data_IF_606580042884
#
_entry.id   IF_606580042884
#
_cell.length_a   1.000
_cell.length_b   1.000
_cell.length_c   1.000
_cell.angle_alpha   90.00
_cell.angle_beta   90.00
_cell.angle_gamma   90.00
#
_symmetry.space_group_name_H-M   'P 1'
#
loop_
_entity.id
_entity.type
_entity.pdbx_description
1 polymer ?
#
# COMPACT_ATOMS: atom_id res chain seq x y z
N UNK A 1 1.30 29.72 -16.30
CA UNK A 1 0.27 28.73 -16.91
C UNK A 1 -0.12 27.63 -17.05
N UNK A 2 1.08 27.36 -17.81
CA UNK A 2 1.77 25.71 -17.81
C UNK A 2 2.15 25.04 -16.85
N UNK A 3 2.11 25.46 -15.74
CA UNK A 3 2.73 25.08 -14.87
C UNK A 3 1.67 24.24 -13.53
N UNK A 4 0.78 25.23 -13.56
CA UNK A 4 -0.81 24.95 -13.19
C UNK A 4 -0.96 24.00 -13.57
N UNK A 5 -1.71 23.37 -14.66
CA UNK A 5 -1.87 22.72 -15.36
C UNK A 5 -1.20 21.50 -15.35
N UNK A 6 0.05 21.59 -15.20
CA UNK A 6 0.60 20.15 -14.86
C UNK A 6 0.15 19.54 -13.63
N UNK A 7 0.48 20.40 -12.44
CA UNK A 7 -0.12 20.52 -11.29
C UNK A 7 -1.31 19.81 -10.64
N UNK A 8 -2.20 20.53 -11.44
CA UNK A 8 -3.70 19.56 -11.30
C UNK A 8 -3.94 18.48 -12.08
N UNK A 9 -3.05 18.25 -13.44
CA UNK A 9 -2.76 16.63 -14.11
C UNK A 9 -2.23 15.52 -12.84
N UNK A 10 -1.06 15.96 -12.25
CA UNK A 10 -0.56 15.42 -10.99
C UNK A 10 -1.48 14.69 -10.34
N UNK A 11 -2.23 15.69 -9.62
CA UNK A 11 -3.59 15.80 -8.68
C UNK A 11 -4.49 14.49 -8.50
N UNK A 12 -4.82 15.25 -10.08
CA UNK A 12 -5.99 14.09 -10.58
C UNK A 12 -5.53 12.94 -10.92
N UNK A 13 -4.03 12.38 -11.08
CA UNK A 13 -3.34 10.98 -11.29
C UNK A 13 -3.18 10.82 -10.10
N UNK A 14 -2.78 11.21 -9.22
CA UNK A 14 -2.92 10.62 -7.83
C UNK A 14 -4.05 10.71 -7.04
N UNK A 15 -5.22 10.64 -7.37
CA UNK A 15 -6.52 10.16 -7.09
C UNK A 15 -7.21 9.25 -7.72
N UNK A 16 -6.87 8.59 -9.08
CA UNK A 16 -6.79 7.86 -10.44
C UNK A 16 -5.78 6.52 -9.50
N UNK A 17 -5.05 7.09 -9.03
CA UNK A 17 -3.70 6.04 -8.92
C UNK A 17 -4.39 5.14 -7.35
N UNK A 18 -4.77 6.49 -6.62
CA UNK A 18 -5.36 5.90 -4.92
C UNK A 18 -6.49 4.68 -5.43
N UNK A 19 -7.47 5.12 -5.90
CA UNK A 19 -8.37 4.49 -6.20
C UNK A 19 -8.21 3.04 -7.09
N UNK A 20 -7.35 3.29 -7.79
CA UNK A 20 -6.69 1.94 -8.40
C UNK A 20 -6.06 1.07 -7.73
N UNK A 21 -5.48 1.55 -6.60
CA UNK A 21 -4.63 0.62 -5.21
C UNK A 21 -5.30 0.03 -4.78
N UNK A 22 -6.47 0.46 -4.56
CA UNK A 22 -7.75 0.23 -3.49
C UNK A 22 -8.41 -0.90 -4.41
N UNK A 23 -8.90 -0.62 -5.50
CA UNK A 23 -9.40 -1.36 -6.62
C UNK A 23 -8.94 -2.67 -7.33
N UNK A 24 -7.57 -3.45 -6.69
CA UNK A 24 -6.74 -4.57 -6.86
C UNK A 24 -7.42 -5.38 -6.96
N UNK A 25 -8.27 -6.35 -8.53
CA UNK A 25 -9.32 -7.43 -8.33
C UNK A 25 -8.67 -8.66 -8.45
N UNK A 26 -9.25 -9.51 -7.93
CA UNK A 26 -9.11 -10.82 -7.76
C UNK A 26 -8.74 -11.61 -9.23
N UNK A 27 -7.71 -12.26 -9.51
CA UNK A 27 -7.49 -12.76 -10.82
C UNK A 27 -7.97 -14.34 -10.22
N UNK A 28 -9.76 -14.53 -11.47
CA UNK A 28 -10.00 -15.24 -11.02
C UNK A 28 -9.26 -17.03 -11.22
N UNK A 29 -8.86 -18.23 -11.00
CA UNK A 29 -8.32 -19.25 -11.39
C UNK A 29 -8.26 -19.52 -12.84
N UNK A 30 -9.76 -19.09 -13.46
CA UNK A 30 -10.24 -19.58 -14.45
C UNK A 30 -10.03 -18.48 -15.77
N UNK A 31 -9.38 -17.36 -15.58
CA UNK A 31 -8.88 -16.44 -16.21
C UNK A 31 -8.19 -16.81 -17.06
N UNK A 32 -8.17 -16.47 -18.63
CA UNK A 32 -6.86 -17.27 -19.56
C UNK A 32 -5.62 -16.27 -19.41
N UNK A 33 -5.12 -16.53 -20.09
CA UNK A 33 -3.42 -16.31 -19.80
C UNK A 33 -2.64 -14.87 -20.29
N UNK A 34 -3.68 -14.22 -21.16
CA UNK A 34 -3.44 -12.81 -21.25
C UNK A 34 -4.27 -11.70 -19.94
N UNK A 35 -5.47 -11.90 -19.77
CA UNK A 35 -5.84 -11.76 -18.61
C UNK A 35 -4.80 -11.66 -16.90
N UNK A 36 -4.33 -12.66 -16.88
CA UNK A 36 -3.44 -12.56 -15.76
C UNK A 36 -2.02 -11.90 -16.52
N UNK A 37 -1.74 -12.07 -17.24
CA UNK A 37 -0.66 -10.91 -17.58
C UNK A 37 -0.86 -9.58 -17.20
N UNK A 38 -1.93 -9.36 -18.18
CA UNK A 38 -2.71 -7.53 -17.76
C UNK A 38 -2.75 -7.83 -16.29
N UNK A 39 -2.73 -8.31 -15.29
CA UNK A 39 -3.34 -7.75 -14.32
C UNK A 39 -2.09 -7.95 -13.19
N UNK A 40 -1.02 -8.76 -13.45
CA UNK A 40 0.59 -8.69 -12.93
C UNK A 40 0.92 -7.36 -13.44
N UNK A 41 0.88 -6.86 -14.89
CA UNK A 41 1.33 -5.71 -15.27
C UNK A 41 0.84 -4.36 -14.69
N UNK A 42 -0.51 -4.49 -14.15
CA UNK A 42 -1.15 -3.48 -13.79
C UNK A 42 -0.74 -3.65 -12.07
N UNK A 43 -0.31 -4.38 -11.16
CA UNK A 43 0.04 -4.48 -9.87
C UNK A 43 1.53 -4.31 -10.13
N UNK A 44 2.17 -4.75 -11.12
CA UNK A 44 3.37 -3.95 -10.99
C UNK A 44 3.33 -2.07 -11.05
N UNK A 45 2.94 -2.04 -11.92
CA UNK A 45 2.38 -0.68 -12.40
C UNK A 45 2.74 0.44 -11.28
N UNK A 46 1.05 -0.20 -10.68
CA UNK A 46 0.44 0.47 -9.07
C UNK A 46 1.82 0.47 -8.46
N UNK A 47 2.31 -0.62 -7.90
CA UNK A 47 4.23 -0.43 -7.04
C UNK A 47 4.84 0.89 -7.62
N UNK A 48 5.14 0.70 -8.65
CA UNK A 48 6.03 1.42 -9.42
C UNK A 48 5.48 3.27 -9.57
N UNK A 49 4.26 3.10 -9.50
CA UNK A 49 3.55 4.48 -9.01
C UNK A 49 3.69 4.59 -7.80
N UNK A 50 3.39 3.93 -7.00
CA UNK A 50 3.88 4.18 -5.24
C UNK A 50 4.69 4.71 -4.84
N UNK A 51 5.91 4.21 -5.49
CA UNK A 51 7.34 4.59 -5.49
C UNK A 51 7.26 5.85 -6.20
N UNK A 52 6.89 6.11 -6.98
CA UNK A 52 6.80 7.81 -7.94
C UNK A 52 6.55 8.85 -6.72
N UNK A 53 5.22 8.44 -6.07
CA UNK A 53 4.30 9.64 -5.82
C UNK A 53 5.37 9.69 -4.00
N UNK A 54 5.60 9.22 -3.59
CA UNK A 54 6.97 9.14 -2.68
C UNK A 54 8.36 9.54 -2.59
N UNK A 55 8.63 9.63 -4.29
CA UNK A 55 9.93 10.45 -4.36
C UNK A 55 9.55 11.71 -4.85
N UNK A 56 7.94 12.38 -5.29
CA UNK A 56 7.49 13.66 -5.54
C UNK A 56 7.29 14.46 -4.09
N UNK A 57 7.14 13.38 -3.05
CA UNK A 57 7.05 13.66 -1.58
C UNK A 57 8.19 14.34 -0.88
N UNK A 58 9.63 13.61 -1.47
CA UNK A 58 10.35 13.67 -0.86
C UNK A 58 11.64 14.82 -2.02
N UNK A 59 10.94 15.38 -2.85
CA UNK A 59 10.93 16.60 -3.40
C UNK A 59 10.04 17.81 -3.57
N UNK A 60 9.54 17.56 -2.06
CA UNK A 60 8.65 18.57 -1.75
C UNK A 60 7.29 18.75 -2.87
N UNK A 61 7.14 18.19 -4.21
CA UNK A 61 6.05 18.10 -4.86
C UNK A 61 4.76 17.93 -4.31
N UNK A 62 4.32 17.16 -3.79
CA UNK A 62 3.25 16.16 -2.99
C UNK A 62 3.47 16.24 -1.26
N UNK A 63 2.14 16.79 -1.07
CA UNK A 63 2.00 16.75 0.64
C UNK A 63 2.37 15.35 1.11
N UNK A 64 2.86 15.42 2.50
CA UNK A 64 3.00 14.18 3.08
C UNK A 64 1.92 13.84 3.61
N UNK A 65 1.07 14.60 4.23
CA UNK A 65 -0.52 14.39 4.77
C UNK A 65 -1.14 13.43 3.30
N UNK A 66 -0.53 13.05 2.09
CA UNK A 66 -1.30 12.83 1.23
C UNK A 66 -0.74 11.42 1.00
N UNK A 67 0.48 11.20 1.32
CA UNK A 67 0.83 9.96 1.57
C UNK A 67 0.50 9.19 2.94
N UNK A 68 0.56 9.94 3.93
CA UNK A 68 0.47 9.25 5.22
C UNK A 68 -1.15 8.90 4.96
N UNK A 69 -2.41 10.14 4.32
CA UNK A 69 -3.24 8.59 4.07
C UNK A 69 -3.65 7.69 2.92
N UNK A 70 -2.49 7.85 2.16
CA UNK A 70 -2.77 6.89 1.42
C UNK A 70 -2.18 5.63 2.16
N UNK A 71 -1.88 5.61 2.52
CA UNK A 71 -0.87 4.19 3.53
C UNK A 71 -1.89 3.81 4.43
N UNK A 72 -2.34 4.99 4.85
CA UNK A 72 -3.82 4.32 6.07
C UNK A 72 -5.45 3.52 5.22
N UNK A 73 -5.06 4.55 4.24
CA UNK A 73 -6.39 3.68 3.50
C UNK A 73 -6.40 2.84 2.97
N UNK A 74 -4.44 2.25 2.47
CA UNK A 74 -4.35 0.93 2.38
C UNK A 74 -4.51 0.08 3.46
N UNK A 75 -4.23 0.39 4.34
CA UNK A 75 -3.71 -0.47 5.63
C UNK A 75 -5.36 -0.72 6.16
N UNK A 76 -6.72 0.63 5.94
CA UNK A 76 -8.11 -0.03 6.33
C UNK A 76 -8.52 -1.31 5.32
N UNK A 77 -8.28 -0.95 4.11
CA UNK A 77 -8.49 -2.07 2.95
C UNK A 77 -7.78 -3.31 3.17
N UNK A 78 -6.65 -3.38 3.65
CA UNK A 78 -5.87 -4.33 4.34
C UNK A 78 -6.68 -5.68 5.38
N UNK A 79 -6.82 -4.65 6.11
CA UNK A 79 -8.10 -4.99 7.40
C UNK A 79 -9.16 -6.13 6.96
N UNK A 80 -9.73 -4.81 6.07
CA UNK A 80 -11.23 -5.55 5.03
C UNK A 80 -11.11 -6.49 5.02
N UNK A 81 -9.68 -7.01 3.75
CA UNK A 81 -9.58 -8.54 3.22
C UNK A 81 -8.94 -9.75 3.79
N UNK A 82 -8.09 -8.93 4.74
CA UNK A 82 -8.13 -10.02 5.74
C UNK A 82 -9.53 -10.80 6.62
N UNK A 83 -10.23 -9.80 6.79
CA UNK A 83 -11.35 -10.58 7.91
C UNK A 83 -12.35 -11.81 6.69
N UNK A 84 -11.87 -11.36 5.68
CA UNK A 84 -12.74 -12.38 4.48
C UNK A 84 -11.96 -13.02 4.02
N UNK A 85 -12.40 -14.57 3.48
CA UNK A 85 -11.88 -15.67 2.81
C UNK A 85 -12.04 -15.49 1.39
N UNK A 86 -11.14 -15.93 1.14
CA UNK A 86 -10.65 -16.14 -0.75
C UNK A 86 -9.99 -14.74 -1.14
N UNK A 87 -9.31 -14.23 -0.06
CA UNK A 87 -8.73 -12.42 -0.74
C UNK A 87 -7.01 -12.87 -0.24
N UNK A 88 -6.61 -13.78 -0.29
CA UNK A 88 -4.87 -14.11 -0.28
C UNK A 88 -4.62 -13.40 -1.25
N UNK A 89 -4.47 -13.40 -2.45
CA UNK A 89 -3.83 -12.80 -3.27
C UNK A 89 -3.80 -11.03 -3.10
N UNK A 90 -5.11 -10.72 -2.90
CA UNK A 90 -5.30 -9.39 -2.30
C UNK A 90 -4.36 -8.62 -1.35
N UNK A 91 -4.81 -9.21 -0.82
CA UNK A 91 -3.30 -9.11 0.91
C UNK A 91 -2.34 -9.47 0.41
N UNK A 92 -1.97 -10.33 0.12
CA UNK A 92 -0.63 -10.37 -0.87
C UNK A 92 0.15 -8.94 -1.80
N UNK A 93 -1.30 -8.36 -2.69
CA UNK A 93 -0.62 -7.59 -3.63
C UNK A 93 -0.89 -6.15 -2.18
N UNK A 94 -1.54 -6.01 -1.74
CA UNK A 94 -1.68 -4.85 -0.55
C UNK A 94 -0.55 -4.99 0.04
N UNK A 95 -0.23 -5.78 0.27
CA UNK A 95 1.00 -5.66 1.89
C UNK A 95 2.21 -5.32 0.64
N UNK A 96 2.60 -6.17 -0.36
CA UNK A 96 3.96 -5.45 -1.22
C UNK A 96 3.51 -4.05 -1.17
N UNK A 97 2.79 -3.49 -1.80
CA UNK A 97 2.31 -2.02 -1.71
C UNK A 97 2.81 -1.04 -0.99
N UNK A 98 2.43 -1.71 0.42
CA UNK A 98 2.25 -1.14 2.00
C UNK A 98 3.75 -0.93 1.93
N UNK A 99 4.49 -2.42 1.56
CA UNK A 99 5.86 -2.68 2.38
C UNK A 99 7.02 -1.43 1.55
N UNK A 100 6.58 -1.38 0.01
CA UNK A 100 7.26 -0.18 -0.94
C UNK A 100 6.50 1.72 -0.15
N UNK A 101 5.21 1.43 0.14
CA UNK A 101 5.17 3.40 0.72
C UNK A 101 5.82 3.39 2.09
N UNK A 102 5.57 2.46 3.07
CA UNK A 102 5.95 2.46 4.39
C UNK A 102 7.58 2.89 4.09
N UNK A 103 8.49 1.65 3.58
CA UNK A 103 9.76 1.62 3.43
C UNK A 103 10.64 3.00 3.52
N UNK A 104 10.00 3.34 2.55
CA UNK A 104 10.16 4.51 1.30
C UNK A 104 10.19 5.84 2.00
N UNK A 105 8.81 5.99 2.55
CA UNK A 105 8.29 7.36 3.77
C UNK A 105 8.86 7.26 4.82
N UNK A 106 8.94 6.17 5.88
CA UNK A 106 9.11 6.26 6.98
C UNK A 106 10.03 7.39 7.45
N UNK A 107 10.96 7.54 6.80
CA UNK A 107 12.13 8.93 7.59
C UNK A 107 11.46 10.06 7.62
N UNK A 108 10.59 10.21 6.53
CA UNK A 108 9.71 11.67 6.31
C UNK A 108 8.80 11.80 6.84
N UNK A 109 8.00 10.65 7.26
CA UNK A 109 6.41 10.60 8.32
C UNK A 109 6.53 10.38 9.55
N UNK A 110 7.89 10.23 10.43
CA UNK A 110 8.41 9.70 11.92
C UNK A 110 7.88 10.61 12.75
N UNK A 111 7.81 11.93 12.47
CA UNK A 111 7.38 13.14 13.05
C UNK A 111 5.69 13.36 12.98
N UNK A 112 5.10 12.77 12.04
CA UNK A 112 3.88 13.17 12.20
C UNK A 112 2.61 12.32 13.43
N UNK A 113 1.94 12.94 13.52
CA UNK A 113 0.97 12.56 14.49
C UNK A 113 0.37 10.99 14.29
N UNK A 114 0.20 11.13 13.09
CA UNK A 114 -0.39 9.53 12.55
C UNK A 114 1.12 8.45 12.18
N UNK A 115 2.31 8.87 12.40
CA UNK A 115 3.15 7.80 12.74
C UNK A 115 2.77 6.52 13.41
N UNK A 116 2.10 6.85 14.85
CA UNK A 116 1.63 6.08 15.71
C UNK A 116 0.70 5.16 15.11
N UNK A 117 -0.35 5.95 14.67
CA UNK A 117 -1.45 4.84 13.82
C UNK A 117 -0.91 4.10 13.42
N UNK A 118 -0.16 4.35 12.13
CA UNK A 118 0.50 3.42 11.34
C UNK A 118 0.95 2.04 11.85
N UNK A 119 2.19 2.69 12.91
CA UNK A 119 3.02 1.59 13.32
C UNK A 119 1.82 0.52 14.05
N UNK A 120 1.18 1.16 14.81
CA UNK A 120 -0.11 0.44 15.48
C UNK A 120 -0.70 -1.15 14.68
N UNK A 121 -1.19 -0.46 13.39
CA UNK A 121 -1.39 -1.21 12.44
C UNK A 121 -0.78 -2.36 12.25
N UNK A 122 0.40 -1.58 11.63
CA UNK A 122 1.76 -2.80 11.65
C UNK A 122 1.12 -3.90 12.70
N UNK A 123 1.89 -3.75 13.82
CA UNK A 123 2.23 -4.20 15.29
C UNK A 123 0.81 -5.57 15.24
N UNK A 124 -0.70 -4.87 15.05
CA UNK A 124 -1.76 -5.65 14.51
C UNK A 124 -1.41 -6.77 13.92
N UNK A 125 -1.56 -6.57 12.81
CA UNK A 125 -0.99 -7.51 11.61
C UNK A 125 -0.57 -8.53 11.90
N UNK A 126 1.00 -8.34 12.79
CA UNK A 126 2.03 -9.17 13.08
C UNK A 126 1.30 -9.76 14.96
N UNK A 127 0.50 -9.65 15.35
CA UNK A 127 -0.55 -10.17 15.63
C UNK A 127 -1.09 -11.30 15.82
N UNK A 128 -2.02 -10.99 14.21
CA UNK A 128 -3.09 -11.48 14.09
C UNK A 128 -2.65 -13.57 13.69
N UNK A 129 -3.60 -14.31 14.14
CA UNK A 129 -3.02 -15.84 13.57
C UNK A 129 -3.88 -16.26 12.39
N UNK A 130 -2.99 -16.63 11.38
CA UNK A 130 -3.22 -17.29 10.41
C UNK A 130 -4.62 -18.52 10.55
N UNK A 131 -5.58 -18.09 9.95
CA UNK A 131 -6.59 -19.21 10.13
C UNK A 131 -7.35 -19.47 8.93
N UNK A 132 -8.13 -20.30 8.84
CA UNK A 132 -9.11 -20.69 7.41
C UNK A 132 -9.84 -19.80 7.16
N UNK A 133 -10.34 -19.00 8.44
CA UNK A 133 -11.22 -17.88 8.09
C UNK A 133 -10.93 -16.41 8.23
N UNK A 134 -9.87 -16.61 7.67
CA UNK A 134 -9.37 -15.26 7.15
C UNK A 134 -7.90 -15.44 6.32
N UNK A 135 -8.05 -14.42 5.45
CA UNK A 135 -6.87 -14.25 4.22
C UNK A 135 -5.51 -13.87 4.50
N UNK A 136 -5.06 -14.02 6.05
CA UNK A 136 -4.07 -13.71 6.38
C UNK A 136 -3.33 -14.77 5.71
N UNK A 137 -1.99 -14.01 4.49
CA UNK A 137 -0.89 -14.88 4.04
C UNK A 137 0.57 -14.98 5.46
N UNK A 138 1.18 -16.28 5.12
CA UNK A 138 2.32 -15.98 5.79
C UNK A 138 3.68 -14.88 5.61
N UNK A 139 3.76 -15.13 4.08
CA UNK A 139 4.23 -13.96 3.18
C UNK A 139 4.00 -12.14 3.65
N UNK A 140 2.61 -11.96 3.80
CA UNK A 140 1.39 -10.49 3.99
C UNK A 140 2.41 -10.44 5.47
N UNK A 141 2.37 -11.23 6.40
CA UNK A 141 2.78 -11.21 7.96
C UNK A 141 4.42 -11.08 8.35
N UNK A 142 5.03 -11.96 7.45
CA UNK A 142 6.30 -11.75 7.57
C UNK A 142 6.66 -10.02 7.00
N UNK A 143 6.17 -9.44 5.77
CA UNK A 143 6.31 -8.08 5.47
C UNK A 143 5.82 -7.29 6.22
N UNK A 144 5.17 -7.45 7.20
CA UNK A 144 4.26 -6.92 8.22
C UNK A 144 5.17 -6.73 9.38
N UNK A 145 6.53 -7.86 9.81
CA UNK A 145 7.18 -7.84 11.14
C UNK A 145 8.60 -7.42 10.76
N UNK A 146 8.58 -7.31 9.17
CA UNK A 146 10.16 -6.79 8.19
C UNK A 146 10.03 -5.18 8.37
N UNK A 147 8.79 -4.44 8.42
CA UNK A 147 8.18 -3.00 8.72
C UNK A 147 7.87 -3.06 9.83
N UNK A 148 7.94 -3.49 10.95
CA UNK A 148 8.13 -3.43 12.55
C UNK A 148 9.37 -3.12 12.95
N UNK A 149 10.30 -4.08 12.51
CA UNK A 149 11.67 -4.20 12.65
C UNK A 149 12.20 -2.83 12.35
N UNK A 150 12.20 -2.43 10.85
CA UNK A 150 12.50 -1.17 10.33
C UNK A 150 12.12 -0.19 11.04
N UNK A 151 10.74 -0.15 11.31
CA UNK A 151 10.55 1.48 11.72
C UNK A 151 10.91 1.62 13.49
N UNK A 152 11.41 0.18 14.62
CA UNK A 152 12.06 0.56 15.55
C UNK A 152 13.35 0.73 15.74
N UNK A 153 14.24 0.56 14.51
CA UNK A 153 15.20 0.50 14.13
C UNK A 153 15.68 2.38 14.59
N UNK A 154 14.56 3.01 14.59
CA UNK A 154 14.73 4.32 14.31
C UNK A 154 14.15 4.96 15.87
N UNK A 155 13.73 4.59 16.76
CA UNK A 155 13.22 4.71 17.90
C UNK A 155 14.80 5.26 18.98
#
# INVERSE_FOLDING_TARGET
EKYDNSLFDINDDFTILKNDLLNIKIIDSEMNYDDFCKNNKNNERKRNLSLFYINLMKQELFPKEDVINLILDNQTYNFNMINDINNSDIVDEICENLFILIKNAFDYIKDDDKYSLIYNNIVSITKLKKSENNSLTTKSKFKHMDLMDLMDLIK
#
